data_IF_986696388700
#
_entry.id   IF_986696388700
#
_cell.length_a   1.000
_cell.length_b   1.000
_cell.length_c   1.000
_cell.angle_alpha   90.00
_cell.angle_beta   90.00
_cell.angle_gamma   90.00
#
_symmetry.space_group_name_H-M   'P 1'
#
loop_
_entity.id
_entity.type
_entity.pdbx_description
1 polymer ?
#
# COMPACT_ATOMS: atom_id res chain seq x y z
N UNK A 1 -4.41 -4.86 7.17
CA UNK A 1 -5.06 -5.93 5.79
C UNK A 1 -5.20 -4.80 4.61
N UNK A 2 -5.79 -4.03 4.67
CA UNK A 2 -5.98 -3.29 3.34
C UNK A 2 -4.16 -2.65 2.52
N UNK A 3 -3.45 -2.13 3.25
CA UNK A 3 -2.66 -1.55 3.05
C UNK A 3 -1.59 -2.50 1.86
N UNK A 4 -1.07 -3.62 3.21
CA UNK A 4 -0.33 -4.54 2.34
C UNK A 4 -0.79 -5.82 1.64
N UNK A 5 -1.94 -5.70 1.58
CA UNK A 5 -2.66 -6.59 -0.14
C UNK A 5 -2.37 -5.53 -1.05
N UNK A 6 -3.25 -4.25 -0.96
CA UNK A 6 -2.91 -3.23 -2.28
C UNK A 6 -1.76 -2.97 -2.46
N UNK A 7 -0.55 -2.95 -1.84
CA UNK A 7 0.97 -3.00 -2.23
C UNK A 7 1.35 -4.40 -2.69
N UNK A 8 0.90 -5.63 -2.37
CA UNK A 8 1.10 -6.62 -3.02
C UNK A 8 0.33 -6.53 -4.45
N UNK A 9 -0.31 -6.03 -4.54
CA UNK A 9 -1.33 -6.46 -6.18
C UNK A 9 -0.42 -5.12 -7.09
N UNK A 10 -0.41 -3.88 -6.45
CA UNK A 10 0.37 -3.01 -7.01
C UNK A 10 1.64 -3.53 -7.67
N UNK A 11 2.55 -4.02 -6.87
CA UNK A 11 3.34 -4.81 -6.98
C UNK A 11 3.38 -5.87 -8.12
N UNK A 12 2.79 -6.37 -8.36
CA UNK A 12 2.46 -7.19 -9.14
C UNK A 12 1.72 -7.25 -10.34
N UNK A 13 0.76 -5.69 -9.81
CA UNK A 13 0.85 -4.82 -11.27
C UNK A 13 2.08 -4.53 -12.55
N UNK A 14 2.79 -3.88 -11.27
CA UNK A 14 4.08 -3.14 -12.17
C UNK A 14 4.81 -4.23 -12.56
N UNK A 15 4.90 -4.78 -12.23
CA UNK A 15 5.60 -6.54 -12.30
C UNK A 15 5.43 -6.76 -13.99
N UNK A 16 3.78 -6.52 -13.72
CA UNK A 16 2.73 -7.90 -15.45
C UNK A 16 3.31 -6.37 -16.38
N UNK A 17 3.11 -4.87 -16.18
CA UNK A 17 3.11 -3.98 -17.05
C UNK A 17 4.34 -3.55 -17.68
N UNK A 18 5.75 -3.68 -16.73
CA UNK A 18 6.68 -3.43 -17.37
C UNK A 18 7.66 -4.48 -18.16
N UNK A 19 6.86 -5.58 -17.66
CA UNK A 19 7.18 -7.49 -18.60
C UNK A 19 6.86 -6.67 -19.63
N UNK A 20 5.31 -6.57 -20.19
CA UNK A 20 4.40 -5.94 -21.69
C UNK A 20 5.25 -5.16 -21.82
N UNK A 21 5.65 -3.83 -20.75
CA UNK A 21 6.36 -2.46 -21.85
C UNK A 21 7.88 -3.25 -22.10
N UNK A 22 8.57 -4.16 -22.15
CA UNK A 22 9.94 -4.56 -22.23
C UNK A 22 9.05 -5.14 -23.64
N UNK A 23 8.64 -6.33 -24.13
CA UNK A 23 7.63 -6.90 -25.14
C UNK A 23 7.23 -6.03 -26.30
N UNK A 24 6.90 -4.64 -25.96
CA UNK A 24 6.66 -3.34 -26.32
C UNK A 24 7.75 -3.19 -27.51
N UNK A 25 9.09 -2.92 -26.73
CA UNK A 25 10.21 -2.48 -27.25
C UNK A 25 10.45 -2.36 -28.74
N UNK A 26 10.82 -1.49 -29.31
CA UNK A 26 11.63 -1.66 -30.88
C UNK A 26 13.08 -0.55 -30.77
N UNK A 27 14.03 -1.72 -30.55
CA UNK A 27 15.49 -1.26 -30.50
C UNK A 27 15.81 -2.24 -31.61
N UNK A 28 16.69 -0.93 -31.77
CA UNK A 28 18.17 -1.24 -32.78
C UNK A 28 17.93 -2.77 -33.57
N UNK A 29 18.80 -3.59 -32.87
CA UNK A 29 19.06 -5.06 -32.96
C UNK A 29 18.03 -6.78 -33.07
N UNK A 30 16.73 -6.11 -31.84
CA UNK A 30 15.64 -6.93 -32.12
C UNK A 30 14.43 -5.82 -31.21
N UNK A 31 13.62 -6.41 -31.98
CA UNK A 31 12.22 -5.92 -31.52
C UNK A 31 11.24 -7.00 -30.71
N UNK A 32 10.95 -6.51 -29.77
CA UNK A 32 10.07 -7.42 -28.56
C UNK A 32 8.83 -7.93 -29.26
N UNK A 33 8.71 -9.51 -29.12
CA UNK A 33 7.91 -9.99 -29.51
C UNK A 33 6.44 -9.71 -30.01
N UNK A 34 5.88 -8.81 -29.76
CA UNK A 34 4.65 -7.91 -29.28
C UNK A 34 4.75 -7.13 -30.58
N UNK A 35 6.14 -5.87 -30.30
CA UNK A 35 5.70 -4.72 -31.07
C UNK A 35 6.38 -5.24 -32.76
N UNK A 36 7.33 -6.80 -32.82
CA UNK A 36 8.22 -7.05 -34.34
C UNK A 36 7.00 -7.16 -35.38
N UNK A 37 5.77 -7.59 -35.42
CA UNK A 37 4.74 -7.56 -36.24
C UNK A 37 3.63 -6.18 -36.08
N UNK A 38 3.78 -5.08 -35.48
CA UNK A 38 3.42 -3.97 -35.59
C UNK A 38 3.67 -3.18 -36.09
N UNK A 39 2.64 -1.95 -36.77
CA UNK A 39 3.23 -0.94 -36.83
C UNK A 39 4.05 -0.17 -35.80
N UNK A 40 5.24 1.32 -36.40
CA UNK A 40 6.02 1.61 -35.55
C UNK A 40 4.72 2.39 -34.52
N UNK A 41 3.78 3.47 -35.06
CA UNK A 41 3.19 4.13 -34.32
C UNK A 41 2.22 3.56 -33.83
N UNK A 42 1.48 1.88 -34.18
CA UNK A 42 1.16 1.28 -33.04
C UNK A 42 1.57 1.09 -32.01
N UNK A 43 3.08 0.92 -31.83
CA UNK A 43 4.16 -0.14 -31.14
C UNK A 43 3.96 1.47 -30.15
N UNK A 44 4.65 2.19 -30.44
CA UNK A 44 4.81 3.99 -29.28
C UNK A 44 3.88 4.20 -29.02
N UNK A 45 2.56 4.04 -29.53
CA UNK A 45 1.05 4.34 -28.65
C UNK A 45 1.22 3.29 -27.78
N UNK A 46 1.33 2.09 -27.51
CA UNK A 46 1.50 1.15 -26.83
C UNK A 46 2.09 1.08 -25.51
N UNK A 47 3.38 1.66 -25.94
CA UNK A 47 4.71 2.00 -25.35
C UNK A 47 4.27 3.09 -24.35
N UNK A 48 3.48 4.14 -24.92
CA UNK A 48 3.45 5.23 -23.80
C UNK A 48 2.02 5.17 -23.21
N UNK A 49 1.00 4.21 -23.56
CA UNK A 49 0.12 3.90 -22.37
C UNK A 49 0.23 3.41 -21.29
N UNK A 50 1.57 2.18 -21.63
CA UNK A 50 2.28 1.23 -19.96
C UNK A 50 3.11 1.86 -20.00
N UNK A 51 3.49 2.98 -20.15
CA UNK A 51 4.41 3.97 -19.30
C UNK A 51 3.59 4.95 -18.46
N UNK A 52 2.48 5.33 -18.44
CA UNK A 52 1.65 6.62 -17.49
C UNK A 52 0.75 5.24 -16.88
N UNK A 53 0.64 4.36 -17.36
CA UNK A 53 0.04 3.21 -15.93
C UNK A 53 1.35 2.81 -15.48
N UNK A 54 2.34 2.44 -15.16
CA UNK A 54 3.62 2.52 -14.64
C UNK A 54 3.73 3.68 -14.09
N UNK A 55 3.96 4.64 -14.50
CA UNK A 55 3.90 5.76 -13.53
C UNK A 55 2.93 6.16 -12.47
N UNK A 56 2.11 6.22 -13.03
CA UNK A 56 0.40 6.10 -12.12
C UNK A 56 0.25 5.11 -10.89
N UNK A 57 0.58 3.42 -11.07
CA UNK A 57 0.77 2.46 -10.10
C UNK A 57 2.17 2.75 -9.33
N UNK A 58 3.38 3.47 -9.73
CA UNK A 58 4.52 3.62 -9.31
C UNK A 58 4.11 4.75 -8.08
N UNK A 59 3.60 5.89 -8.27
CA UNK A 59 2.78 6.95 -7.91
C UNK A 59 2.06 6.07 -6.79
N UNK A 60 0.84 5.67 -6.71
CA UNK A 60 0.49 5.07 -5.89
C UNK A 60 1.31 4.16 -4.91
N UNK A 61 2.09 3.42 -5.62
CA UNK A 61 2.94 2.27 -4.07
C UNK A 61 3.72 3.69 -3.58
N UNK A 62 4.24 4.43 -3.95
CA UNK A 62 4.58 5.32 -3.11
C UNK A 62 4.01 6.14 -2.15
N UNK A 63 2.80 6.66 -2.38
CA UNK A 63 1.46 7.03 -1.53
C UNK A 63 1.37 6.06 -0.22
N UNK A 64 1.04 4.44 -0.52
CA UNK A 64 0.71 3.61 0.35
C UNK A 64 2.07 3.10 1.56
N UNK A 65 3.23 3.20 0.42
CA UNK A 65 4.89 3.10 1.47
C UNK A 65 4.63 4.07 2.73
N UNK A 66 4.54 5.25 2.29
CA UNK A 66 4.53 6.80 3.52
C UNK A 66 3.33 6.54 4.41
N UNK A 67 2.09 6.05 3.53
CA UNK A 67 0.94 5.55 4.56
C UNK A 67 1.44 4.71 5.58
N UNK A 68 1.71 3.80 4.99
CA UNK A 68 2.49 2.75 6.05
C UNK A 68 3.19 2.75 7.26
N UNK A 69 3.96 4.19 6.67
CA UNK A 69 5.22 4.03 7.58
C UNK A 69 4.33 5.32 9.00
N UNK A 70 3.76 6.45 8.21
CA UNK A 70 3.05 7.11 9.02
C UNK A 70 2.80 6.58 10.61
N UNK A 71 1.90 5.51 9.83
CA UNK A 71 1.05 4.45 10.65
C UNK A 71 2.29 3.56 12.16
N UNK A 72 3.04 3.33 11.62
CA UNK A 72 4.38 2.85 12.30
C UNK A 72 4.71 3.31 13.41
N UNK A 73 5.15 4.81 12.82
CA UNK A 73 5.70 5.75 13.59
C UNK A 73 4.75 6.48 14.35
N UNK A 74 3.10 6.43 14.29
CA UNK A 74 2.28 6.53 15.24
C UNK A 74 2.23 5.84 16.53
N UNK A 75 2.43 4.33 16.10
CA UNK A 75 2.14 3.47 16.77
C UNK A 75 3.33 3.37 17.73
N UNK A 76 4.44 3.45 17.72
CA UNK A 76 5.68 3.56 18.11
C UNK A 76 6.04 4.80 19.08
N UNK A 77 4.96 6.23 18.93
CA UNK A 77 4.97 7.03 19.90
C UNK A 77 3.91 6.40 21.30
N UNK A 78 3.33 5.28 21.23
CA UNK A 78 2.81 4.79 22.16
C UNK A 78 3.51 4.01 22.78
N UNK A 79 2.76 3.53 23.90
CA UNK A 79 3.96 2.66 24.89
C UNK A 79 2.47 1.24 25.55
N UNK A 80 2.79 0.55 25.91
CA UNK A 80 2.34 -0.72 26.42
C UNK A 80 1.02 -1.35 25.76
N UNK A 81 -0.31 -0.68 26.44
CA UNK A 81 -1.18 -1.41 26.06
C UNK A 81 -1.54 -0.86 24.68
N UNK A 82 -1.29 0.63 24.91
CA UNK A 82 -2.02 1.21 23.94
C UNK A 82 -1.63 1.31 22.43
N UNK A 83 0.23 1.26 22.37
CA UNK A 83 1.14 0.49 21.19
C UNK A 83 0.39 -1.12 20.97
N UNK A 84 0.09 -1.87 21.71
CA UNK A 84 -0.34 -3.24 21.61
C UNK A 84 -1.36 -3.01 20.72
N UNK A 85 -2.67 -2.00 21.35
CA UNK A 85 -3.90 -1.94 20.38
C UNK A 85 -3.65 -1.46 19.14
N UNK A 86 -3.24 -0.37 19.03
CA UNK A 86 -2.81 0.33 17.81
C UNK A 86 -2.42 -0.74 16.50
N UNK A 87 -1.13 -1.31 17.25
CA UNK A 87 -0.61 -2.56 16.45
C UNK A 87 -1.24 -3.61 15.67
N UNK A 88 -1.96 -3.91 16.69
CA UNK A 88 -2.76 -5.23 16.69
C UNK A 88 -4.30 -4.56 15.24
N UNK A 89 -4.75 -3.33 15.97
CA UNK A 89 -5.84 -3.16 14.88
C UNK A 89 -5.35 -2.39 13.17
N UNK A 90 -4.26 -1.83 13.65
CA UNK A 90 -3.88 -0.92 12.30
C UNK A 90 -2.85 -2.29 11.19
N UNK A 91 -1.74 -2.87 11.99
CA UNK A 91 -1.16 -4.09 11.16
C UNK A 91 -1.51 -4.98 11.18
N UNK A 92 -2.02 -5.78 12.23
CA UNK A 92 -2.74 -7.27 12.07
C UNK A 92 -3.94 -7.32 11.72
N UNK A 93 -4.45 -6.15 11.66
CA UNK A 93 -6.17 -6.20 11.23
C UNK A 93 -6.89 -6.53 11.85
N UNK A 94 -6.55 -6.80 12.77
CA UNK A 94 -8.02 -7.16 14.19
C UNK A 94 -8.97 -6.73 14.46
N UNK A 95 -10.08 -7.13 14.75
CA UNK A 95 -11.48 -6.30 15.24
C UNK A 95 -11.22 -6.28 16.79
N UNK A 96 -11.83 -5.34 17.18
CA UNK A 96 -11.42 -4.73 18.77
C UNK A 96 -11.86 -5.88 19.45
N UNK A 97 -13.00 -6.78 18.99
CA UNK A 97 -13.58 -8.06 19.55
C UNK A 97 -12.46 -8.83 20.06
N UNK A 98 -11.90 -9.00 19.06
CA UNK A 98 -10.41 -10.23 19.11
C UNK A 98 -9.45 -9.17 19.93
N UNK A 99 -9.10 -8.00 19.61
CA UNK A 99 -7.88 -7.14 20.49
C UNK A 99 -8.46 -7.43 22.17
N UNK A 100 -9.54 -7.65 22.55
CA UNK A 100 -9.81 -7.72 24.07
C UNK A 100 -9.97 -9.33 24.32
N UNK A 101 -9.75 -10.27 23.72
CA UNK A 101 -9.57 -11.39 23.80
C UNK A 101 -8.10 -11.72 24.02
N UNK A 102 -7.08 -11.28 23.13
CA UNK A 102 -6.09 -11.63 22.79
C UNK A 102 -4.80 -10.91 24.03
N UNK A 103 -5.88 -9.47 24.57
CA UNK A 103 -5.40 -9.12 25.50
C UNK A 103 -5.65 -9.05 27.21
N UNK A 104 -6.86 -9.93 26.85
CA UNK A 104 -7.34 -10.31 28.31
C UNK A 104 -8.17 -9.17 29.02
N UNK A 105 -8.24 -8.32 28.23
CA UNK A 105 -9.84 -6.99 28.51
C UNK A 105 -10.83 -7.37 28.48
N UNK A 106 -11.71 -6.55 28.53
CA UNK A 106 -12.98 -6.32 27.69
C UNK A 106 -13.39 -5.73 26.66
N UNK A 107 -14.03 -6.04 25.94
CA UNK A 107 -14.37 -5.00 24.91
C UNK A 107 -14.93 -4.01 25.14
N UNK A 108 -15.20 -3.22 25.67
CA UNK A 108 -15.44 -2.50 26.35
C UNK A 108 -14.18 -1.12 26.56
N UNK A 109 -14.05 -2.01 27.24
CA UNK A 109 -12.34 -1.31 28.14
C UNK A 109 -11.39 -1.13 26.73
N UNK A 110 -11.32 -1.47 26.16
CA UNK A 110 -10.66 -1.66 24.45
C UNK A 110 -11.25 -0.67 23.46
N UNK A 111 -12.44 -1.02 23.36
CA UNK A 111 -13.37 -0.07 23.04
C UNK A 111 -13.19 1.82 23.23
N UNK A 112 -13.13 1.97 24.51
CA UNK A 112 -12.84 2.83 25.17
C UNK A 112 -11.54 4.08 25.21
N UNK A 113 -10.60 2.03 25.21
CA UNK A 113 -9.28 2.85 25.21
C UNK A 113 -8.62 3.25 23.67
N UNK A 114 -8.99 2.60 22.83
CA UNK A 114 -9.06 2.82 21.66
C UNK A 114 -9.91 4.30 20.99
N UNK A 115 -10.63 4.50 21.48
CA UNK A 115 -11.47 6.12 21.70
C UNK A 115 -10.45 7.25 21.74
N UNK A 116 -9.63 6.77 22.96
CA UNK A 116 -9.24 8.10 23.53
C UNK A 116 -8.20 8.63 22.53
N UNK A 117 -7.06 7.01 22.53
CA UNK A 117 -6.05 7.15 21.65
C UNK A 117 -5.90 8.05 20.60
N UNK A 118 -7.65 7.57 19.44
CA UNK A 118 -8.01 8.44 18.48
C UNK A 118 -7.98 9.83 18.88
N UNK A 119 -8.13 9.98 20.12
CA UNK A 119 -8.29 11.49 20.20
C UNK A 119 -7.10 12.44 20.13
N UNK A 120 -6.25 12.08 20.79
CA UNK A 120 -4.92 12.26 21.13
C UNK A 120 -4.07 11.99 20.09
N UNK A 121 -4.10 10.88 19.23
CA UNK A 121 -4.10 11.48 17.58
C UNK A 121 -4.50 12.67 16.95
N UNK A 122 -5.75 12.85 16.75
CA UNK A 122 -5.91 14.09 16.39
C UNK A 122 -5.68 14.90 17.03
N UNK A 123 -5.58 15.31 18.07
CA UNK A 123 -5.02 16.30 19.32
C UNK A 123 -3.69 16.91 18.38
N UNK A 124 -2.79 15.64 17.98
CA UNK A 124 -1.73 15.96 18.11
C UNK A 124 -1.01 16.08 16.39
N UNK A 125 -2.31 16.26 15.02
CA UNK A 125 -2.86 16.53 13.86
C UNK A 125 -3.01 17.48 13.69
N UNK A 126 -3.54 18.74 14.47
CA UNK A 126 -3.92 19.59 14.52
C UNK A 126 -3.02 20.94 15.11
N UNK A 127 -1.62 20.44 15.52
CA UNK A 127 -0.67 21.54 16.33
C UNK A 127 0.31 21.70 15.50
#
# INVERSE_FOLDING_TARGET
MAIDQELFEIRLSLDLNENELYRWQNYRNEDGDLAKHQTFLTALQKQARLKEVIESLATREEQLKKQRQDIIDTIEKFQGLDQRILKMKYVDGMKLESIAEETGYTYQYIRSRHADIMKMIRFSKNV
#
